data_IF_958035828974
#
_entry.id   IF_958035828974
#
_cell.length_a   1.000
_cell.length_b   1.000
_cell.length_c   1.000
_cell.angle_alpha   90.00
_cell.angle_beta   90.00
_cell.angle_gamma   90.00
#
_symmetry.space_group_name_H-M   'P 1'
#
loop_
_entity.id
_entity.type
_entity.pdbx_description
1 polymer ?
#
# COMPACT_ATOMS: atom_id res chain seq x y z
N UNK A 1 -50.40 -5.52 -22.07
CA UNK A 1 -50.49 -6.55 -21.29
C UNK A 1 -49.45 -7.74 -20.95
N UNK A 2 -48.56 -7.73 -22.08
CA UNK A 2 -47.74 -8.76 -22.85
C UNK A 2 -46.44 -8.27 -21.64
N UNK A 3 -46.10 -7.45 -20.85
CA UNK A 3 -44.97 -6.96 -20.65
C UNK A 3 -45.44 -7.31 -19.12
N UNK A 4 -46.47 -7.15 -18.13
CA UNK A 4 -46.98 -7.51 -16.77
C UNK A 4 -46.85 -9.08 -16.61
N UNK A 5 -46.44 -10.08 -17.64
CA UNK A 5 -46.19 -11.57 -17.90
C UNK A 5 -44.91 -11.71 -16.97
N UNK A 6 -43.81 -11.00 -17.57
CA UNK A 6 -42.66 -11.02 -16.99
C UNK A 6 -42.19 -10.04 -15.98
N UNK A 7 -42.77 -9.44 -15.28
CA UNK A 7 -42.70 -9.00 -14.14
C UNK A 7 -43.12 -9.53 -12.72
N UNK A 8 -43.64 -11.07 -13.09
CA UNK A 8 -43.61 -11.85 -12.14
C UNK A 8 -42.48 -12.83 -11.13
N UNK A 9 -41.69 -12.75 -10.86
CA UNK A 9 -41.24 -13.30 -9.44
C UNK A 9 -39.89 -14.29 -10.00
N UNK A 10 -38.73 -13.55 -9.49
CA UNK A 10 -37.76 -14.62 -9.59
C UNK A 10 -36.29 -14.40 -10.76
N UNK A 11 -35.88 -13.35 -11.16
CA UNK A 11 -34.68 -13.36 -11.65
C UNK A 11 -33.52 -12.37 -10.79
N UNK A 12 -34.36 -10.68 -11.03
CA UNK A 12 -33.38 -10.13 -10.05
C UNK A 12 -32.58 -10.21 -8.75
N UNK A 13 -33.62 -9.89 -7.93
CA UNK A 13 -33.48 -10.04 -6.34
C UNK A 13 -32.48 -10.49 -6.09
N UNK A 14 -32.48 -12.20 -6.37
CA UNK A 14 -31.66 -13.03 -6.68
C UNK A 14 -30.10 -12.60 -6.74
N UNK A 15 -30.05 -12.19 -8.45
CA UNK A 15 -28.92 -12.07 -8.75
C UNK A 15 -28.27 -10.90 -8.47
N UNK A 16 -28.88 -9.84 -7.94
CA UNK A 16 -28.54 -8.56 -7.15
C UNK A 16 -28.32 -8.72 -5.63
N UNK A 17 -28.65 -10.21 -5.38
CA UNK A 17 -28.29 -10.13 -3.63
C UNK A 17 -26.88 -11.32 -3.83
N UNK A 18 -26.29 -11.67 -4.90
CA UNK A 18 -25.05 -12.35 -4.70
C UNK A 18 -24.02 -11.31 -5.43
N UNK A 19 -24.49 -10.09 -6.17
CA UNK A 19 -23.37 -9.07 -6.54
C UNK A 19 -23.06 -8.64 -5.24
N UNK A 20 -24.18 -7.98 -4.58
CA UNK A 20 -24.30 -6.90 -3.52
C UNK A 20 -23.27 -7.72 -2.78
N UNK A 21 -23.44 -9.17 -2.56
CA UNK A 21 -22.59 -9.81 -1.38
C UNK A 21 -21.14 -9.85 -1.95
N UNK A 22 -20.85 -10.09 -3.14
CA UNK A 22 -19.71 -10.28 -3.46
C UNK A 22 -18.54 -8.38 -3.57
N UNK A 23 -19.47 -7.68 -3.67
CA UNK A 23 -19.30 -6.44 -4.14
C UNK A 23 -19.01 -5.82 -2.64
N UNK A 24 -19.86 -5.99 -1.44
CA UNK A 24 -19.71 -5.88 0.10
C UNK A 24 -18.01 -6.69 0.45
N UNK A 25 -18.45 -8.17 -0.12
CA UNK A 25 -17.15 -8.78 -0.09
C UNK A 25 -15.47 -8.19 -0.08
N UNK A 26 -15.87 -7.73 -1.49
CA UNK A 26 -14.42 -7.21 -1.66
C UNK A 26 -14.10 -5.74 -1.46
N UNK A 27 -15.00 -5.12 -0.75
CA UNK A 27 -15.07 -3.52 -0.62
C UNK A 27 -14.26 -3.97 1.00
N UNK A 28 -15.16 -4.78 1.84
CA UNK A 28 -14.16 -5.02 3.14
C UNK A 28 -13.14 -5.62 2.98
N UNK A 29 -12.46 -6.55 2.16
CA UNK A 29 -11.08 -6.67 1.93
C UNK A 29 -10.57 -5.71 1.58
N UNK A 30 -10.57 -5.22 0.66
CA UNK A 30 -9.85 -3.51 0.35
C UNK A 30 -9.83 -3.20 2.01
N UNK A 31 -10.85 -2.96 2.74
CA UNK A 31 -10.67 -1.85 4.22
C UNK A 31 -9.81 -2.35 4.92
N UNK A 32 -9.75 -4.29 5.05
CA UNK A 32 -8.88 -4.80 5.96
C UNK A 32 -7.30 -4.84 5.21
N UNK A 33 -7.11 -4.60 4.19
CA UNK A 33 -5.58 -4.19 3.80
C UNK A 33 -4.73 -3.22 3.74
N UNK A 34 -6.10 -2.10 3.84
CA UNK A 34 -5.48 -0.71 4.19
C UNK A 34 -4.04 -1.00 5.09
N UNK A 35 -3.06 -0.30 4.70
CA UNK A 35 -1.59 -1.06 5.00
C UNK A 35 -1.16 0.26 6.29
N UNK A 36 -1.20 -0.23 7.16
CA UNK A 36 -1.52 0.25 8.53
C UNK A 36 0.04 0.43 8.96
N UNK A 37 1.18 1.34 8.92
CA UNK A 37 2.58 1.62 9.49
C UNK A 37 2.88 1.14 11.10
N UNK A 38 1.63 0.96 11.60
CA UNK A 38 1.32 1.32 13.23
C UNK A 38 2.64 0.10 13.74
N UNK A 39 2.52 -1.03 13.08
CA UNK A 39 3.27 -2.27 13.70
C UNK A 39 4.71 -2.34 13.41
N UNK A 40 4.68 -1.90 12.44
CA UNK A 40 6.11 -1.99 11.60
C UNK A 40 6.87 -0.69 12.26
N UNK A 41 6.10 0.42 12.51
CA UNK A 41 6.82 1.42 13.53
C UNK A 41 7.34 1.20 14.58
N UNK A 42 6.39 0.21 15.59
CA UNK A 42 6.71 0.47 16.62
C UNK A 42 8.05 -1.04 16.77
N UNK A 43 7.65 -2.13 15.99
CA UNK A 43 8.94 -2.46 15.70
C UNK A 43 10.30 -1.75 15.32
N UNK A 44 10.44 -1.00 14.66
CA UNK A 44 11.47 -0.10 14.44
C UNK A 44 11.75 1.09 15.21
N UNK A 45 10.62 1.22 16.06
CA UNK A 45 11.30 1.91 17.74
C UNK A 45 12.02 1.02 18.77
N UNK A 46 11.25 -0.30 18.83
CA UNK A 46 11.83 -1.22 19.57
C UNK A 46 13.59 -1.71 19.23
N UNK A 47 13.93 -1.82 18.12
CA UNK A 47 14.91 -2.61 17.69
C UNK A 47 15.76 -1.77 16.84
N UNK A 48 15.54 -0.40 16.63
CA UNK A 48 16.13 0.73 16.29
C UNK A 48 17.06 1.48 17.34
N UNK A 49 18.35 1.37 17.87
CA UNK A 49 19.02 1.86 18.88
C UNK A 49 19.55 3.07 18.18
N UNK A 50 19.59 3.94 19.24
CA UNK A 50 20.24 5.72 19.53
C UNK A 50 19.53 6.17 19.45
N UNK A 51 20.05 7.20 20.75
CA UNK A 51 19.48 8.34 21.02
C UNK A 51 20.10 9.89 20.01
N UNK A 52 21.04 9.51 19.44
CA UNK A 52 21.89 10.79 18.74
C UNK A 52 20.97 10.87 17.13
N UNK A 53 21.44 11.96 16.63
CA UNK A 53 20.95 12.43 15.44
C UNK A 53 20.84 10.99 14.69
N UNK A 54 21.78 10.27 14.19
CA UNK A 54 21.59 9.56 13.35
C UNK A 54 20.75 8.26 13.55
N UNK A 55 20.52 7.63 14.68
CA UNK A 55 19.32 6.84 15.06
C UNK A 55 18.32 7.64 15.35
N UNK A 56 17.85 8.96 15.32
CA UNK A 56 16.55 9.26 14.95
C UNK A 56 16.05 9.42 13.40
N UNK A 57 17.17 10.16 12.71
CA UNK A 57 17.32 9.56 11.20
C UNK A 57 16.98 8.46 10.77
N UNK A 58 17.51 7.20 10.95
CA UNK A 58 17.23 5.86 10.84
C UNK A 58 15.53 5.81 10.95
N UNK A 59 15.46 5.85 12.41
CA UNK A 59 14.06 5.53 12.24
C UNK A 59 13.06 6.04 11.38
N UNK A 60 13.04 7.60 11.41
CA UNK A 60 12.11 8.39 10.86
C UNK A 60 12.15 7.93 9.59
N UNK A 61 13.44 7.57 8.77
CA UNK A 61 13.82 7.54 7.16
C UNK A 61 12.71 6.13 6.93
N UNK A 62 13.08 5.36 8.13
CA UNK A 62 12.47 4.17 7.87
C UNK A 62 10.68 4.05 7.30
N UNK A 63 10.07 4.93 8.88
CA UNK A 63 8.97 4.81 8.99
C UNK A 63 8.05 5.12 7.67
N UNK A 64 8.55 6.68 7.27
CA UNK A 64 8.62 7.67 5.98
C UNK A 64 8.57 6.97 4.74
N UNK A 65 9.71 5.86 4.95
CA UNK A 65 9.70 4.92 3.21
C UNK A 65 8.17 3.96 3.04
N UNK A 66 7.71 3.50 4.81
CA UNK A 66 6.49 2.85 4.54
C UNK A 66 5.39 3.89 4.14
N UNK A 67 5.55 5.25 4.36
CA UNK A 67 4.59 6.12 4.11
C UNK A 67 4.28 6.78 3.27
N UNK A 68 5.59 6.79 1.83
CA UNK A 68 5.88 6.73 0.97
C UNK A 68 5.26 5.68 -0.13
N UNK A 69 5.68 4.19 0.20
CA UNK A 69 5.34 3.65 -0.70
C UNK A 69 3.51 3.48 -0.42
N UNK A 70 2.64 3.69 0.59
CA UNK A 70 1.46 3.86 0.85
C UNK A 70 1.00 5.04 -0.40
N UNK A 71 1.43 5.73 -0.18
CA UNK A 71 1.46 7.35 -0.86
C UNK A 71 1.54 7.14 -2.59
N UNK A 72 2.53 6.47 -2.80
CA UNK A 72 3.04 6.14 -4.32
C UNK A 72 1.35 4.75 -4.89
N UNK A 73 0.98 4.09 -4.14
CA UNK A 73 0.00 2.99 -4.08
C UNK A 73 -1.29 4.05 -4.43
N UNK A 74 -1.65 4.98 -3.16
CA UNK A 74 -3.10 5.61 -3.38
C UNK A 74 -2.99 6.33 -4.50
N UNK A 75 -1.85 6.86 -4.56
CA UNK A 75 -2.00 8.20 -5.90
C UNK A 75 -2.29 6.83 -7.25
N UNK A 76 -2.37 6.32 -7.04
CA UNK A 76 -2.71 4.93 -8.11
C UNK A 76 -4.23 4.60 -8.34
N UNK A 77 -4.39 3.79 -6.89
CA UNK A 77 -5.98 3.19 -7.02
C UNK A 77 -6.72 4.19 -5.98
N UNK A 78 -6.74 5.32 -5.99
CA UNK A 78 -7.54 6.55 -5.40
C UNK A 78 -7.98 7.69 -5.70
N UNK A 79 -8.69 8.15 -6.63
CA UNK A 79 -8.74 9.26 -7.09
C UNK A 79 -8.74 10.59 -6.31
N UNK A 80 -9.23 10.65 -4.90
CA UNK A 80 -9.27 11.47 -4.01
C UNK A 80 -7.78 11.92 -3.57
N UNK A 81 -6.56 10.64 -3.72
CA UNK A 81 -5.29 10.83 -3.19
C UNK A 81 -4.07 11.17 -4.60
N UNK A 82 -5.09 10.99 -5.67
CA UNK A 82 -4.27 11.62 -7.38
C UNK A 82 -4.96 12.93 -7.52
N UNK A 83 -6.25 13.79 -6.42
CA UNK A 83 -6.33 14.57 -7.04
C UNK A 83 -5.24 15.54 -5.83
N UNK A 84 -4.96 15.17 -4.88
CA UNK A 84 -4.31 15.55 -3.37
C UNK A 84 -2.46 15.68 -4.14
N UNK A 85 -2.08 14.87 -4.63
CA UNK A 85 -0.65 14.49 -4.86
C UNK A 85 -0.58 13.99 -6.48
N UNK A 86 -1.07 14.57 -7.89
CA UNK A 86 -0.83 14.58 -8.70
C UNK A 86 0.65 14.02 -9.37
N UNK A 87 1.77 14.43 -9.20
CA UNK A 87 2.92 13.92 -9.46
C UNK A 87 3.63 13.88 -7.98
N UNK A 88 4.86 13.04 -8.33
CA UNK A 88 6.21 12.63 -7.52
C UNK A 88 6.46 13.96 -7.03
N UNK A 89 6.24 14.98 -7.32
CA UNK A 89 6.83 16.49 -6.75
C UNK A 89 6.13 16.94 -5.69
N UNK A 90 4.52 16.72 -5.93
CA UNK A 90 3.77 16.61 -4.30
C UNK A 90 4.20 16.03 -3.54
N UNK A 91 4.77 15.02 -3.96
CA UNK A 91 5.32 13.86 -2.54
C UNK A 91 5.94 14.54 -1.83
N UNK A 92 7.39 15.32 -2.59
CA UNK A 92 8.53 15.82 -2.41
C UNK A 92 7.91 17.17 -1.38
N UNK A 93 7.01 17.93 -1.99
CA UNK A 93 6.73 19.16 -1.47
C UNK A 93 6.00 18.79 0.04
N UNK A 94 5.21 17.45 -0.24
CA UNK A 94 4.75 17.42 1.36
C UNK A 94 5.85 16.31 2.47
N UNK A 95 7.11 16.06 2.22
CA UNK A 95 8.06 15.66 2.80
C UNK A 95 8.07 14.24 2.77
N UNK A 96 7.53 13.60 1.94
CA UNK A 96 7.24 12.19 2.31
C UNK A 96 8.25 11.93 0.99
N UNK A 97 8.82 12.75 0.64
CA UNK A 97 10.17 11.63 -0.36
C UNK A 97 10.83 13.42 -0.27
N UNK A 98 12.21 12.81 -0.16
CA UNK A 98 13.22 13.71 -0.20
C UNK A 98 13.19 14.00 -1.72
N UNK A 99 14.14 15.47 -2.34
CA UNK A 99 14.51 15.53 -3.79
C UNK A 99 15.35 14.69 -4.14
N UNK A 100 16.52 14.02 -3.59
CA UNK A 100 17.62 12.88 -3.95
C UNK A 100 17.03 11.42 -4.38
N UNK A 101 15.80 11.50 -3.25
CA UNK A 101 14.80 9.90 -3.62
C UNK A 101 14.38 10.04 -4.40
N UNK A 102 13.58 11.02 -5.04
CA UNK A 102 12.91 11.26 -6.34
C UNK A 102 13.85 10.92 -7.35
N UNK A 103 14.75 11.72 -7.57
CA UNK A 103 16.43 11.31 -8.59
C UNK A 103 16.35 9.69 -8.43
N UNK A 104 16.79 9.14 -7.80
CA UNK A 104 16.34 7.38 -7.46
C UNK A 104 15.65 6.74 -7.94
N UNK A 105 14.28 7.32 -7.48
CA UNK A 105 13.13 6.65 -7.91
C UNK A 105 12.82 6.84 -9.69
N UNK A 106 13.18 8.32 -10.32
CA UNK A 106 13.10 8.30 -11.49
C UNK A 106 13.78 7.61 -12.58
N UNK A 107 15.45 7.10 -11.89
CA UNK A 107 16.09 6.38 -12.47
C UNK A 107 15.78 5.08 -12.69
N UNK A 108 15.11 4.19 -12.08
CA UNK A 108 14.21 2.85 -12.44
C UNK A 108 13.60 3.23 -12.95
N UNK A 109 13.89 2.91 -14.45
CA UNK A 109 13.75 2.59 -15.85
C UNK A 109 12.77 1.63 -15.86
N UNK A 110 11.39 1.77 -14.91
CA UNK A 110 10.41 0.71 -15.32
C UNK A 110 8.62 1.73 -15.40
N UNK A 111 8.35 0.98 -16.60
CA UNK A 111 6.88 2.00 -16.86
C UNK A 111 6.18 1.52 -16.05
N UNK A 112 5.89 0.81 -14.73
CA UNK A 112 4.64 0.58 -14.00
C UNK A 112 4.53 1.17 -12.89
N UNK A 113 3.71 0.86 -12.16
CA UNK A 113 3.49 1.51 -10.52
C UNK A 113 5.13 1.25 -9.57
N UNK A 114 5.10 1.57 -9.74
CA UNK A 114 6.55 2.22 -8.38
C UNK A 114 6.82 2.07 -7.02
N UNK A 115 5.56 1.68 -6.37
CA UNK A 115 5.27 1.52 -4.97
C UNK A 115 5.93 0.64 -3.95
N UNK A 116 6.61 -0.22 -4.78
CA UNK A 116 7.66 -1.05 -4.34
C UNK A 116 8.70 -0.63 -3.64
N UNK A 117 9.29 0.25 -4.83
CA UNK A 117 10.32 0.73 -4.33
C UNK A 117 11.26 1.25 -3.21
N UNK A 118 10.13 1.83 -2.20
CA UNK A 118 10.59 2.54 -1.25
C UNK A 118 10.40 0.93 -0.08
N UNK A 119 10.13 0.34 -0.18
CA UNK A 119 10.21 -1.08 0.52
C UNK A 119 11.36 -1.62 0.30
N UNK A 120 11.97 -1.69 -0.72
CA UNK A 120 13.76 -2.22 -0.95
C UNK A 120 14.41 -1.23 -0.35
N UNK A 121 14.21 0.15 -0.69
CA UNK A 121 15.10 1.39 0.32
C UNK A 121 14.95 1.04 2.17
N UNK A 122 13.41 0.32 2.69
CA UNK A 122 13.79 0.07 3.65
C UNK A 122 14.70 -1.08 4.43
N UNK A 123 14.97 -2.22 3.44
CA UNK A 123 15.01 -3.27 3.73
C UNK A 123 17.13 -3.04 3.30
N UNK A 124 17.44 -2.36 2.52
CA UNK A 124 18.65 -1.32 2.65
C UNK A 124 19.11 -0.58 3.68
N UNK A 125 18.36 0.16 3.99
CA UNK A 125 18.77 1.12 5.05
C UNK A 125 18.46 -0.02 6.72
N UNK A 126 17.87 -0.92 6.40
CA UNK A 126 18.19 -2.07 7.64
C UNK A 126 19.14 -2.49 7.68
N UNK A 127 19.91 -2.80 6.45
CA UNK A 127 21.39 -3.29 6.32
C UNK A 127 22.78 -2.69 6.52
N UNK A 128 22.20 -1.27 6.09
CA UNK A 128 22.88 -0.16 6.78
C UNK A 128 23.17 0.00 8.45
N UNK A 129 21.54 0.02 8.84
CA UNK A 129 21.44 0.37 10.34
C UNK A 129 22.10 -0.98 11.24
N UNK A 130 22.91 -2.33 10.60
CA UNK A 130 23.15 -3.67 11.30
C UNK A 130 24.68 -3.41 10.94
N UNK A 131 25.16 -2.72 10.13
CA UNK A 131 26.68 -2.48 9.59
C UNK A 131 26.66 -1.19 10.43
N UNK A 132 26.75 -0.62 10.78
CA UNK A 132 26.50 0.82 11.84
C UNK A 132 26.06 -0.07 13.39
N UNK A 133 25.72 -1.21 13.64
CA UNK A 133 25.33 -1.51 14.98
C UNK A 133 24.77 -1.09 15.66
N UNK A 134 23.63 -0.36 14.85
CA UNK A 134 22.26 -0.18 15.38
C UNK A 134 20.88 -0.92 15.52
N UNK A 135 21.02 -2.20 15.08
CA UNK A 135 20.56 -3.17 15.43
C UNK A 135 21.23 -4.67 15.50
N UNK A 136 20.48 -5.26 16.31
CA UNK A 136 21.13 -6.76 16.37
C UNK A 136 20.69 -7.18 15.48
N UNK A 137 22.13 -8.47 15.26
CA UNK A 137 21.54 -9.38 14.20
C UNK A 137 20.60 -10.33 14.24
N UNK A 138 20.01 -11.08 13.71
CA UNK A 138 18.92 -12.23 13.80
C UNK A 138 17.73 -11.69 13.92
N UNK A 139 16.96 -12.18 15.08
CA UNK A 139 15.43 -12.17 15.57
C UNK A 139 14.76 -10.53 15.23
N UNK A 140 15.49 -9.44 15.53
CA UNK A 140 15.53 -7.87 15.43
C UNK A 140 15.02 -8.07 13.88
N UNK A 141 16.08 -8.37 12.94
CA UNK A 141 16.26 -7.94 11.92
C UNK A 141 14.93 -8.98 10.99
N UNK A 142 15.33 -10.33 11.59
CA UNK A 142 13.51 -10.92 10.75
C UNK A 142 12.35 -10.28 11.24
N UNK A 143 11.76 -9.52 12.33
CA UNK A 143 10.97 -9.52 13.02
C UNK A 143 10.43 -8.22 11.93
N UNK A 144 11.21 -7.64 11.62
CA UNK A 144 11.24 -5.82 10.85
C UNK A 144 10.60 -6.50 9.26
N UNK A 145 11.75 -7.42 8.93
CA UNK A 145 11.11 -7.67 7.39
C UNK A 145 10.21 -8.74 7.40
N UNK A 146 9.61 -9.22 8.31
CA UNK A 146 8.09 -9.91 8.47
C UNK A 146 7.09 -8.38 8.38
N UNK A 147 7.65 -7.58 9.31
CA UNK A 147 6.43 -6.07 9.19
C UNK A 147 6.39 -5.92 7.65
N UNK A 148 7.62 -5.70 7.49
CA UNK A 148 7.66 -4.87 5.87
C UNK A 148 7.40 -5.60 4.96
N UNK A 149 7.39 -7.00 5.02
CA UNK A 149 6.62 -8.12 4.23
C UNK A 149 5.21 -7.90 4.41
N UNK A 150 4.89 -8.10 5.31
CA UNK A 150 3.17 -7.70 5.77
C UNK A 150 2.99 -6.30 5.08
N UNK A 151 3.51 -5.27 5.25
CA UNK A 151 2.88 -4.12 4.18
C UNK A 151 3.12 -4.30 2.94
N UNK A 152 4.00 -4.73 2.70
CA UNK A 152 4.08 -4.85 1.13
C UNK A 152 3.01 -6.10 0.81
N UNK A 153 2.95 -7.41 1.11
CA UNK A 153 1.69 -8.10 0.84
C UNK A 153 0.13 -7.13 0.82
N UNK A 154 -0.31 -6.53 1.94
CA UNK A 154 -1.68 -5.80 1.67
C UNK A 154 -1.40 -4.60 0.52
N UNK A 155 0.04 -4.08 0.51
CA UNK A 155 -0.31 -2.67 -0.83
C UNK A 155 -0.37 -3.71 -2.33
N UNK A 156 -0.45 -4.91 -2.15
CA UNK A 156 -0.13 -5.65 -3.27
C UNK A 156 -1.71 -6.13 -3.15
N UNK A 157 -2.22 -6.50 -2.49
CA UNK A 157 -3.74 -6.87 -2.51
C UNK A 157 -4.71 -6.14 -2.77
N UNK A 158 -4.09 -4.93 -2.49
CA UNK A 158 -4.83 -3.68 -2.68
C UNK A 158 -4.75 -3.00 -4.14
N UNK A 159 -3.48 -2.95 -4.76
CA UNK A 159 -2.91 -2.44 -5.73
C UNK A 159 -3.79 -4.23 -7.27
N UNK A 160 -3.91 -5.18 -6.34
CA UNK A 160 -4.43 -7.01 -7.41
C UNK A 160 -5.87 -6.27 -7.21
N UNK A 161 -6.79 -5.60 -6.43
CA UNK A 161 -7.77 -5.10 -6.63
C UNK A 161 -8.71 -3.90 -7.65
N UNK A 162 -7.39 -3.04 -7.57
CA UNK A 162 -7.52 -2.21 -8.53
C UNK A 162 -7.09 -2.81 -10.39
N UNK A 163 -6.61 -3.38 -10.31
CA UNK A 163 -6.24 -4.20 -11.54
C UNK A 163 -7.36 -4.90 -11.91
N UNK A 164 -7.90 -5.68 -11.22
CA UNK A 164 -8.36 -6.66 -10.99
C UNK A 164 -10.17 -6.50 -10.76
N UNK A 165 -10.91 -5.28 -11.75
CA UNK A 165 -12.35 -5.23 -11.06
C UNK A 165 -13.32 -6.03 -11.27
N UNK A 166 -14.20 -6.14 -10.75
CA UNK A 166 -15.77 -6.84 -10.87
C UNK A 166 -15.93 -6.92 -12.39
N UNK A 167 -15.66 -8.23 -13.04
CA UNK A 167 -15.99 -8.56 -14.09
C UNK A 167 -16.97 -7.91 -14.89
N UNK A 168 -16.47 -6.79 -15.91
CA UNK A 168 -18.08 -6.33 -16.91
C UNK A 168 -19.11 -7.33 -16.84
N UNK A 169 -18.95 -8.19 -17.61
CA UNK A 169 -20.35 -8.80 -17.78
C UNK A 169 -21.03 -9.10 -16.59
N UNK A 170 -20.52 -9.22 -15.00
CA UNK A 170 -21.69 -9.26 -13.91
C UNK A 170 -21.93 -7.77 -13.52
N UNK A 171 -21.51 -6.45 -14.08
CA UNK A 171 -22.41 -5.67 -13.86
C UNK A 171 -23.13 -4.94 -14.70
N UNK A 172 -23.38 -5.34 -16.17
CA UNK A 172 -24.10 -5.51 -17.71
C UNK A 172 -25.09 -6.07 -17.36
N UNK A 173 -25.31 -7.23 -16.62
CA UNK A 173 -25.99 -8.36 -16.43
C UNK A 173 -27.27 -8.25 -15.12
N UNK A 174 -26.29 -7.46 -13.93
CA UNK A 174 -27.23 -7.21 -12.80
C UNK A 174 -28.37 -5.60 -13.16
#
# INVERSE_FOLDING_TARGET
>A
MYCNQTAGLMPMSFVLGFYVTFVVTRWWNQFLNLPWPDRAAHTVLMYMHGSDERGRILRRTLVRYFNLANAILFQTISGSAKKRFPTMTHLVGAGLMTPEEKQMFDSVSLNVNKHWVPFIWSINLINVALKEGRIMAGEPVKQLLDEINSLRTKTGHLWGHDWVTVPLVYTQVS
#
